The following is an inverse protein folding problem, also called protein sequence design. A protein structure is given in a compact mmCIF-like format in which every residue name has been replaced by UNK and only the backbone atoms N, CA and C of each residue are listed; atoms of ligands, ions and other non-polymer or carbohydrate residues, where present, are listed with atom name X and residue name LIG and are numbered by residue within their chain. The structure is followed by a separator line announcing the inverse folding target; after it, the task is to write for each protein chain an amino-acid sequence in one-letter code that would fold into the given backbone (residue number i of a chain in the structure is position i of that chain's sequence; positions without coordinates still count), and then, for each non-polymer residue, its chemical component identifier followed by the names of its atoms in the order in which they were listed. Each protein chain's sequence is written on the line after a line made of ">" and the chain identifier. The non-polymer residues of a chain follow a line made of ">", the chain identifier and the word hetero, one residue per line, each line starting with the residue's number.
data_IF_668954981001
#
_entry.id   IF_668954981001
#
_cell.length_a   1.000
_cell.length_b   1.000
_cell.length_c   1.000
_cell.angle_alpha   90.00
_cell.angle_beta   90.00
_cell.angle_gamma   90.00
#
_symmetry.space_group_name_H-M   'P 1'
#
loop_
_entity.id
_entity.type
_entity.pdbx_description
1 polymer ?
#
# COMPACT_ATOMS: atom_id res chain seq x y z
N UNK A 1 34.39 4.87 15.96
CA UNK A 1 35.23 5.64 15.08
C UNK A 1 34.37 7.13 15.55
N UNK A 2 35.79 8.25 14.91
CA UNK A 2 35.68 9.56 15.24
C UNK A 2 34.61 9.73 13.82
N UNK A 3 33.93 10.97 14.64
CA UNK A 3 32.57 11.06 13.58
C UNK A 3 33.29 12.42 12.39
N UNK A 4 32.50 12.77 11.88
CA UNK A 4 33.09 13.45 10.56
C UNK A 4 31.76 14.81 10.73
N UNK A 5 31.92 15.88 10.89
CA UNK A 5 31.25 17.02 10.85
C UNK A 5 31.06 17.74 9.75
N UNK A 6 29.68 17.74 9.48
CA UNK A 6 29.45 18.43 7.94
C UNK A 6 28.16 19.84 8.70
N UNK A 7 28.73 20.66 7.96
CA UNK A 7 27.95 22.28 8.76
C UNK A 7 27.32 23.18 7.03
N UNK A 8 26.18 23.29 7.43
CA UNK A 8 25.51 23.69 6.31
C UNK A 8 24.79 25.17 6.96
N UNK A 9 23.96 25.94 6.27
CA UNK A 9 23.49 26.93 6.52
C UNK A 9 21.81 26.39 6.18
N UNK A 10 21.04 24.93 5.27
CA UNK A 10 20.05 24.63 5.78
C UNK A 10 20.78 22.97 5.34
N UNK A 11 19.74 22.10 5.89
CA UNK A 11 20.03 20.54 5.78
C UNK A 11 18.90 20.05 5.71
N UNK A 12 18.77 19.36 4.74
CA UNK A 12 17.19 18.56 4.47
C UNK A 12 17.13 17.32 4.90
N UNK A 13 16.59 17.01 5.58
CA UNK A 13 16.39 15.31 6.07
C UNK A 13 15.72 14.83 5.16
N UNK A 14 15.73 14.48 3.59
CA UNK A 14 14.77 13.74 2.86
C UNK A 14 15.14 12.16 2.64
N UNK A 15 15.41 11.65 4.21
CA UNK A 15 15.45 9.96 4.19
C UNK A 15 14.06 9.14 4.32
N UNK A 16 13.19 9.24 3.67
CA UNK A 16 11.56 9.06 3.74
C UNK A 16 11.01 9.05 5.22
N UNK A 17 10.16 8.38 5.43
CA UNK A 17 9.44 9.09 6.76
C UNK A 17 10.03 7.85 7.92
N UNK A 18 9.99 6.79 7.55
CA UNK A 18 10.79 6.09 9.11
C UNK A 18 12.10 6.37 9.10
N UNK A 19 13.10 6.54 8.09
CA UNK A 19 14.17 6.81 8.23
C UNK A 19 14.89 8.54 8.71
N UNK A 20 13.38 9.17 8.31
CA UNK A 20 13.63 10.39 8.73
C UNK A 20 13.73 10.80 10.13
N UNK A 21 12.63 10.17 10.76
CA UNK A 21 12.26 10.24 12.12
C UNK A 21 13.08 9.14 12.88
N UNK A 22 14.02 8.24 12.59
CA UNK A 22 15.29 7.45 13.13
C UNK A 22 16.37 8.16 13.10
N UNK A 23 16.85 8.74 12.23
CA UNK A 23 17.88 10.20 12.09
C UNK A 23 17.48 11.10 13.43
N UNK A 24 16.00 12.16 13.38
CA UNK A 24 15.56 12.76 14.64
C UNK A 24 15.80 12.14 15.68
N UNK A 25 15.18 11.03 16.54
CA UNK A 25 14.99 10.21 17.17
C UNK A 25 16.76 10.38 17.43
N UNK A 26 17.71 9.83 16.90
CA UNK A 26 18.88 9.63 16.93
C UNK A 26 19.87 10.89 17.53
N UNK A 27 19.16 12.12 16.96
CA UNK A 27 19.97 13.67 17.08
C UNK A 27 19.24 13.93 18.57
N UNK A 28 20.06 13.69 19.36
CA UNK A 28 20.10 14.08 20.72
C UNK A 28 20.86 15.02 21.27
N UNK A 29 20.34 15.88 22.14
CA UNK A 29 21.30 17.02 22.45
C UNK A 29 20.82 17.44 24.36
N UNK A 30 21.11 18.23 24.51
CA UNK A 30 20.98 18.93 25.47
C UNK A 30 19.58 19.83 25.34
N UNK A 31 19.58 20.24 24.17
CA UNK A 31 18.34 21.39 23.70
C UNK A 31 17.25 20.43 23.50
N UNK A 32 17.50 18.67 22.76
CA UNK A 32 16.52 17.90 22.46
C UNK A 32 16.90 16.60 23.56
N UNK A 33 17.05 16.39 24.29
CA UNK A 33 17.13 14.69 25.18
C UNK A 33 16.19 13.61 24.47
N UNK A 34 15.27 14.54 24.05
CA UNK A 34 13.98 13.29 23.46
C UNK A 34 14.16 13.02 21.77
N UNK A 35 15.52 13.60 21.38
CA UNK A 35 15.54 13.72 19.68
C UNK A 35 14.83 14.93 18.98
N UNK A 36 15.97 15.34 18.22
CA UNK A 36 15.59 16.50 17.30
C UNK A 36 14.11 16.88 17.15
N UNK A 37 13.65 18.34 17.18
CA UNK A 37 12.26 18.88 17.34
C UNK A 37 11.49 17.71 17.93
N UNK A 38 11.62 17.24 19.03
CA UNK A 38 10.48 15.95 19.48
C UNK A 38 10.31 16.70 21.37
N UNK A 39 9.35 18.00 21.61
CA UNK A 39 9.54 18.93 22.64
C UNK A 39 7.91 18.98 22.64
N UNK A 40 7.43 18.49 21.63
CA UNK A 40 6.07 18.12 21.92
C UNK A 40 5.62 16.74 21.74
N UNK A 41 6.90 15.81 21.68
CA UNK A 41 6.12 14.15 22.07
C UNK A 41 5.50 13.67 20.74
N UNK A 42 5.93 14.55 19.56
CA UNK A 42 5.07 13.88 18.16
C UNK A 42 5.95 13.35 17.31
N UNK A 43 7.10 13.08 17.43
CA UNK A 43 7.93 12.63 16.37
C UNK A 43 7.95 11.19 16.65
N UNK A 44 7.74 10.89 15.70
CA UNK A 44 7.37 9.56 15.26
C UNK A 44 5.93 8.62 15.68
N UNK A 45 5.03 9.76 16.02
CA UNK A 45 3.34 9.14 16.10
C UNK A 45 2.98 9.61 14.88
N UNK A 46 1.36 9.37 14.96
CA UNK A 46 0.71 9.48 13.85
C UNK A 46 0.84 9.04 12.53
N UNK A 47 1.63 7.86 12.36
CA UNK A 47 2.26 6.59 10.96
C UNK A 47 0.81 6.49 10.57
N UNK A 48 0.82 6.46 9.33
CA UNK A 48 -0.12 6.49 8.03
C UNK A 48 0.84 5.67 6.95
N UNK A 49 -0.13 5.04 6.55
CA UNK A 49 0.56 4.37 5.36
C UNK A 49 -0.97 4.10 4.49
N UNK A 50 -0.82 3.61 3.33
CA UNK A 50 -2.08 2.72 2.38
C UNK A 50 -2.46 1.84 2.85
N UNK A 51 -3.62 1.64 3.13
CA UNK A 51 -4.61 0.32 3.12
C UNK A 51 -4.83 -0.02 1.89
N UNK A 52 -4.33 -1.19 1.37
CA UNK A 52 -4.91 -2.13 0.09
C UNK A 52 -4.89 -3.54 0.81
N UNK A 53 -4.78 -4.37 -0.74
CA UNK A 53 -4.55 -5.32 -1.34
C UNK A 53 -6.07 -5.70 -0.71
N UNK A 54 -6.79 -5.04 -1.07
CA UNK A 54 -8.64 -5.02 -1.59
C UNK A 54 -9.01 -4.56 -3.02
N UNK A 55 -10.00 -5.52 -3.34
CA UNK A 55 -10.32 -5.18 -4.50
C UNK A 55 -11.31 -6.95 -5.01
N UNK A 56 -11.42 -6.51 -6.28
CA UNK A 56 -11.90 -7.93 -6.57
C UNK A 56 -11.06 -8.49 -8.32
N UNK A 57 -11.26 -9.96 -8.74
CA UNK A 57 -10.66 -10.03 -9.81
C UNK A 57 -11.54 -10.81 -11.37
N UNK A 58 -11.71 -10.89 -12.18
CA UNK A 58 -12.62 -11.48 -12.87
C UNK A 58 -12.17 -12.15 -14.17
N UNK A 59 -12.30 -12.85 -14.67
CA UNK A 59 -12.22 -13.27 -16.26
C UNK A 59 -13.07 -12.65 -17.07
N UNK A 60 -12.64 -12.04 -18.28
CA UNK A 60 -12.87 -11.49 -19.69
C UNK A 60 -13.08 -12.17 -20.21
N UNK A 61 -14.11 -13.04 -21.03
CA UNK A 61 -14.83 -13.70 -22.26
C UNK A 61 -14.40 -12.61 -22.88
N UNK A 62 -14.01 -13.85 -24.62
CA UNK A 62 -13.86 -13.27 -26.04
C UNK A 62 -12.20 -12.63 -25.73
N UNK A 63 -11.88 -11.47 -27.26
CA UNK A 63 -10.48 -11.06 -26.67
C UNK A 63 -9.96 -12.36 -27.10
N UNK A 64 -9.56 -13.40 -27.38
CA UNK A 64 -8.62 -14.55 -27.52
C UNK A 64 -7.54 -14.16 -29.04
N UNK A 65 -7.93 -13.56 -29.96
CA UNK A 65 -7.57 -12.68 -31.22
C UNK A 65 -6.03 -11.29 -30.86
N UNK A 66 -6.57 -11.48 -29.71
CA UNK A 66 -5.98 -10.44 -29.28
C UNK A 66 -4.51 -9.98 -28.81
N UNK A 67 -3.67 -9.55 -29.46
CA UNK A 67 -2.11 -9.53 -28.65
C UNK A 67 -1.86 -8.96 -27.36
N UNK A 68 -1.20 -9.85 -26.58
CA UNK A 68 -1.28 -9.79 -24.99
C UNK A 68 0.25 -9.47 -24.98
N UNK A 69 1.30 -9.50 -25.45
CA UNK A 69 2.85 -9.32 -24.90
C UNK A 69 3.24 -7.94 -25.36
N UNK A 70 3.91 -7.58 -25.03
CA UNK A 70 4.41 -6.34 -25.83
C UNK A 70 4.44 -4.84 -24.64
N UNK A 71 4.79 -3.93 -24.39
CA UNK A 71 4.70 -2.48 -24.19
C UNK A 71 3.19 -1.57 -24.35
N UNK A 72 2.01 -2.54 -24.42
CA UNK A 72 1.28 -1.74 -23.89
C UNK A 72 0.66 -1.46 -23.32
N UNK A 73 -0.54 -0.07 -22.69
CA UNK A 73 -0.68 0.37 -22.08
C UNK A 73 -2.15 -0.90 -21.91
N UNK A 74 -2.12 -1.52 -20.27
CA UNK A 74 -3.11 -1.88 -20.30
C UNK A 74 -3.93 -2.34 -18.81
N UNK A 75 -3.77 -0.93 -18.34
CA UNK A 75 -3.64 -0.23 -16.79
C UNK A 75 -4.96 -0.01 -17.31
N UNK A 76 -5.57 0.57 -15.88
CA UNK A 76 -6.60 1.61 -15.74
C UNK A 76 -6.04 2.10 -14.19
N UNK A 77 -6.70 3.31 -14.35
CA UNK A 77 -6.80 3.92 -12.47
C UNK A 77 -8.42 4.34 -12.24
N UNK A 78 -9.11 4.14 -11.08
CA UNK A 78 -10.14 4.66 -11.15
C UNK A 78 -10.34 5.32 -9.86
N UNK A 79 -10.14 7.21 -10.24
CA UNK A 79 -9.82 7.95 -8.74
C UNK A 79 -11.23 7.80 -7.86
N UNK A 80 -10.85 8.21 -7.02
CA UNK A 80 -11.62 8.46 -5.46
C UNK A 80 -13.01 9.19 -6.34
N UNK A 81 -13.90 8.15 -5.56
CA UNK A 81 -15.53 9.27 -6.22
C UNK A 81 -16.26 8.59 -4.70
N UNK A 82 -16.37 8.59 -3.02
CA UNK A 82 -16.12 8.34 -2.30
C UNK A 82 -15.98 9.89 -1.24
N UNK A 83 -17.13 10.55 -0.47
CA UNK A 83 -16.67 11.55 0.01
C UNK A 83 -16.31 12.54 -0.49
N UNK A 84 -16.70 13.16 -1.82
CA UNK A 84 -16.27 14.32 -2.20
C UNK A 84 -16.30 15.58 -1.93
N UNK A 85 -17.00 15.43 -0.77
CA UNK A 85 -17.81 17.01 -0.36
C UNK A 85 -19.26 16.99 -0.74
N UNK A 86 -19.78 16.09 -1.29
CA UNK A 86 -21.24 16.31 -1.69
C UNK A 86 -21.99 15.57 -1.01
N UNK A 87 -23.11 15.74 -0.83
CA UNK A 87 -24.16 14.76 -0.45
C UNK A 87 -24.26 13.16 -1.37
N UNK A 88 -24.16 13.05 -2.25
CA UNK A 88 -24.59 11.98 -3.54
C UNK A 88 -23.07 11.09 -2.51
N UNK A 89 -21.87 11.25 -3.01
CA UNK A 89 -20.87 10.44 -2.57
C UNK A 89 -20.81 10.27 -1.36
N UNK A 90 -21.30 11.09 -0.21
CA UNK A 90 -21.28 11.06 1.66
C UNK A 90 -21.29 9.71 1.58
N UNK A 91 -20.57 9.05 2.77
CA UNK A 91 -20.63 7.32 3.50
C UNK A 91 -20.92 7.60 4.87
N UNK A 92 -21.41 6.62 5.79
CA UNK A 92 -22.22 7.14 6.80
C UNK A 92 -21.14 6.58 7.87
N UNK A 93 -20.46 5.22 6.99
CA UNK A 93 -19.12 4.66 8.07
C UNK A 93 -18.02 5.09 8.01
N UNK A 94 -17.54 5.49 7.16
CA UNK A 94 -16.41 5.85 7.24
C UNK A 94 -16.00 6.84 6.60
N UNK A 95 -14.80 8.43 6.73
CA UNK A 95 -14.08 9.23 6.67
C UNK A 95 -13.14 9.40 5.50
N UNK A 96 -12.45 10.07 4.51
CA UNK A 96 -11.60 9.91 3.74
C UNK A 96 -12.12 8.95 2.39
N UNK A 97 -11.20 8.35 1.80
CA UNK A 97 -11.65 7.68 0.18
C UNK A 97 -10.35 6.64 -0.31
N UNK A 98 -10.77 6.27 -1.03
CA UNK A 98 -9.74 5.58 -2.00
C UNK A 98 -9.96 5.62 -3.39
N UNK A 99 -8.69 5.26 -4.11
CA UNK A 99 -9.22 4.97 -5.58
C UNK A 99 -8.40 3.28 -5.85
N UNK A 100 -8.94 3.20 -7.21
CA UNK A 100 -8.32 1.84 -7.32
C UNK A 100 -7.11 1.68 -8.54
N UNK A 101 -6.37 0.75 -8.91
CA UNK A 101 -5.56 0.76 -9.95
C UNK A 101 -5.40 -0.66 -10.07
N UNK A 102 -5.61 -1.03 -11.97
CA UNK A 102 -5.74 -2.17 -12.25
C UNK A 102 -5.42 -2.55 -13.61
N UNK A 103 -5.44 -4.10 -13.70
CA UNK A 103 -5.10 -4.38 -15.10
C UNK A 103 -5.60 -5.64 -16.19
N UNK A 104 -5.92 -5.82 -17.29
CA UNK A 104 -5.80 -6.73 -17.88
C UNK A 104 -4.60 -7.25 -18.38
N UNK A 105 -4.60 -8.72 -18.32
CA UNK A 105 -3.86 -9.85 -18.46
C UNK A 105 -4.05 -11.15 -19.10
N UNK A 106 -3.79 -11.83 -20.06
CA UNK A 106 -3.79 -13.05 -20.18
C UNK A 106 -2.95 -14.20 -19.45
N UNK A 107 -3.68 -15.26 -19.10
CA UNK A 107 -2.15 -16.06 -18.48
C UNK A 107 -1.56 -16.78 -19.22
N UNK A 108 -0.39 -16.81 -18.69
CA UNK A 108 0.92 -17.55 -20.18
C UNK A 108 1.21 -19.18 -19.86
N UNK A 109 2.28 -19.47 -19.66
CA UNK A 109 2.21 -21.00 -19.57
C UNK A 109 2.03 -21.25 -18.14
N UNK A 110 2.65 -20.78 -17.27
CA UNK A 110 3.15 -19.99 -15.91
C UNK A 110 1.89 -21.05 -14.94
N UNK A 111 0.66 -21.08 -16.16
CA UNK A 111 -1.00 -21.51 -15.11
C UNK A 111 -0.69 -23.02 -14.89
N UNK A 112 -0.15 -23.90 -15.71
CA UNK A 112 0.06 -25.20 -16.43
C UNK A 112 0.85 -25.93 -15.33
N UNK A 113 1.87 -25.06 -14.63
CA UNK A 113 3.29 -25.46 -13.85
C UNK A 113 2.32 -26.28 -12.93
N UNK A 114 1.42 -25.07 -11.88
CA UNK A 114 0.61 -25.67 -11.33
C UNK A 114 0.08 -27.01 -11.10
N UNK A 115 -0.53 -27.27 -11.74
CA UNK A 115 -1.23 -28.36 -12.32
C UNK A 115 -0.16 -30.07 -12.77
N UNK A 116 0.38 -29.49 -12.12
CA UNK A 116 1.79 -30.48 -12.44
C UNK A 116 1.28 -31.65 -13.39
N UNK A 117 1.19 -31.17 -14.41
CA UNK A 117 0.65 -32.25 -16.21
C UNK A 117 2.01 -32.41 -16.51
N UNK A 118 2.19 -33.33 -16.98
CA UNK A 118 3.27 -33.50 -18.03
C UNK A 118 2.71 -35.22 -19.20
N UNK A 119 3.42 -34.62 -20.47
CA UNK A 119 3.57 -35.60 -21.55
C UNK A 119 2.86 -33.75 -22.90
N UNK A 120 3.09 -35.12 -23.95
CA UNK A 120 2.22 -33.53 -25.17
C UNK A 120 1.41 -32.94 -25.07
N UNK A 121 0.21 -33.17 -24.17
CA UNK A 121 -1.21 -32.54 -23.51
C UNK A 121 -0.66 -31.07 -23.34
N UNK A 122 0.14 -31.13 -22.14
CA UNK A 122 0.56 -30.30 -21.24
C UNK A 122 1.56 -29.51 -22.07
N UNK A 123 2.14 -29.55 -23.24
CA UNK A 123 3.28 -29.21 -23.97
C UNK A 123 2.39 -28.07 -25.15
N UNK A 124 1.39 -28.91 -25.50
CA UNK A 124 0.41 -27.90 -26.63
C UNK A 124 -0.38 -26.96 -26.01
N UNK A 125 -0.78 -27.35 -24.39
CA UNK A 125 -1.51 -26.43 -23.58
C UNK A 125 -1.02 -25.27 -23.81
N UNK A 126 0.12 -25.44 -23.45
CA UNK A 126 1.57 -24.27 -22.98
C UNK A 126 1.51 -23.88 -23.93
N UNK A 127 1.24 -23.73 -25.35
CA UNK A 127 1.20 -22.89 -26.51
C UNK A 127 0.61 -21.85 -26.38
N UNK A 128 -0.55 -22.26 -25.76
CA UNK A 128 -2.20 -21.57 -25.88
C UNK A 128 -2.00 -20.68 -24.99
N UNK A 129 -2.47 -19.44 -24.98
CA UNK A 129 -2.57 -18.18 -24.27
C UNK A 129 -3.91 -18.89 -23.00
N UNK A 130 -4.26 -18.49 -22.13
CA UNK A 130 -5.26 -18.47 -21.19
C UNK A 130 -6.36 -17.60 -21.24
N UNK A 131 -7.28 -17.25 -21.07
CA UNK A 131 -8.18 -16.53 -20.77
C UNK A 131 -7.89 -14.59 -20.39
N UNK A 132 -8.24 -14.20 -20.77
CA UNK A 132 -8.39 -12.81 -20.18
C UNK A 132 -8.66 -12.46 -18.48
N UNK A 133 -7.71 -12.03 -17.99
CA UNK A 133 -8.44 -11.56 -16.40
C UNK A 133 -8.14 -9.78 -16.57
N UNK A 134 -8.78 -9.72 -15.74
CA UNK A 134 -9.08 -8.48 -14.90
C UNK A 134 -9.04 -8.22 -13.60
N UNK A 135 -8.09 -7.34 -13.26
CA UNK A 135 -7.95 -7.05 -11.69
C UNK A 135 -7.88 -5.82 -11.44
N UNK A 136 -8.60 -5.53 -10.25
CA UNK A 136 -8.26 -3.83 -9.78
C UNK A 136 -8.17 -4.19 -8.04
N UNK A 137 -7.02 -3.47 -7.83
CA UNK A 137 -7.26 -3.41 -5.89
C UNK A 137 -7.06 -1.75 -5.71
N UNK A 138 -7.54 -1.63 -4.43
CA UNK A 138 -8.08 -0.30 -3.90
C UNK A 138 -6.71 0.22 -3.13
N UNK A 139 -6.41 1.47 -3.02
CA UNK A 139 -5.56 2.09 -2.65
C UNK A 139 -6.18 3.42 -1.41
N UNK A 140 -6.37 2.73 -0.26
CA UNK A 140 -7.00 3.94 0.86
C UNK A 140 -6.59 4.60 1.78
N UNK A 141 -7.00 5.57 1.72
CA UNK A 141 -6.22 6.95 3.09
C UNK A 141 -6.67 6.14 4.35
N UNK A 142 -5.39 6.69 5.33
CA UNK A 142 -5.38 6.09 6.70
C UNK A 142 -5.69 7.61 7.51
N UNK A 143 -6.09 7.26 8.56
CA UNK A 143 -6.33 8.23 9.43
C UNK A 143 -5.30 8.38 10.68
N UNK A 144 -4.88 10.01 10.92
CA UNK A 144 -4.12 9.93 11.91
C UNK A 144 -4.41 9.69 13.30
N UNK A 145 -3.04 8.63 13.77
CA UNK A 145 -3.88 8.41 15.23
C UNK A 145 -2.39 8.49 15.84
N UNK A 146 -2.41 9.41 17.16
CA UNK A 146 -1.44 9.59 17.85
C UNK A 146 -0.55 8.17 18.58
N UNK A 147 -1.43 6.65 18.46
CA UNK A 147 -1.58 5.43 18.87
C UNK A 147 -0.06 4.95 18.14
N UNK A 148 -0.48 4.93 16.58
CA UNK A 148 0.21 4.74 15.46
C UNK A 148 1.76 5.41 15.58
N UNK A 149 2.26 4.58 15.70
CA UNK A 149 4.26 4.94 16.25
C UNK A 149 5.32 4.53 15.74
N UNK A 150 6.36 4.80 15.57
CA UNK A 150 7.52 4.13 15.63
C UNK A 150 8.05 4.75 17.01
N UNK A 151 9.46 4.09 17.61
CA UNK A 151 10.04 4.16 18.49
C UNK A 151 11.60 3.35 17.84
N UNK A 152 12.73 3.71 18.87
CA UNK A 152 13.83 3.29 18.73
C UNK A 152 13.48 2.17 19.57
N UNK A 153 14.09 0.77 18.79
CA UNK A 153 14.57 -0.51 19.93
C UNK A 153 15.51 -0.49 20.19
N UNK A 154 16.08 -0.27 21.47
CA UNK A 154 17.35 -0.28 22.01
C UNK A 154 17.66 -1.82 22.11
N UNK A 155 17.03 -3.11 22.01
CA UNK A 155 17.11 -4.18 22.37
C UNK A 155 17.73 -4.89 20.95
N UNK A 156 17.56 -4.03 19.36
CA UNK A 156 17.36 -4.63 18.51
C UNK A 156 18.45 -3.52 17.86
N UNK A 157 20.06 -3.87 17.27
CA UNK A 157 21.07 -3.09 16.38
C UNK A 157 20.75 -3.54 15.14
N UNK A 158 21.61 -2.23 14.20
CA UNK A 158 21.70 -2.70 12.86
C UNK A 158 23.27 -2.68 12.92
N UNK A 159 23.55 -2.92 11.41
CA UNK A 159 24.92 -3.33 11.38
C UNK A 159 26.18 -2.57 11.71
N UNK A 160 26.09 -0.97 12.11
CA UNK A 160 26.70 -0.62 12.81
C UNK A 160 26.40 -0.29 14.18
N UNK A 161 26.02 -0.79 14.91
CA UNK A 161 25.66 -1.28 16.45
C UNK A 161 24.41 -0.07 17.01
N UNK A 162 23.85 0.77 16.35
CA UNK A 162 22.83 1.76 16.02
C UNK A 162 21.37 0.80 16.39
N UNK A 163 20.44 1.41 17.24
CA UNK A 163 19.10 1.12 17.64
C UNK A 163 18.46 1.09 16.33
N UNK A 164 17.61 0.05 16.23
CA UNK A 164 16.29 -0.06 15.07
C UNK A 164 15.36 0.61 15.19
N UNK A 165 14.49 0.54 14.63
CA UNK A 165 13.06 1.49 14.62
C UNK A 165 11.93 -0.68 15.53
N UNK A 166 11.12 0.07 16.38
CA UNK A 166 9.96 -0.68 16.18
C UNK A 166 8.69 0.16 15.63
N UNK A 167 8.18 -0.50 15.07
CA UNK A 167 6.68 -0.03 14.43
C UNK A 167 5.32 -0.26 15.53
N UNK A 168 4.54 0.08 16.14
CA UNK A 168 3.46 -0.06 16.25
C UNK A 168 2.33 0.82 15.82
N UNK A 169 2.03 -0.06 15.02
CA UNK A 169 0.31 0.42 13.61
C UNK A 169 -0.61 -0.91 13.67
N UNK A 170 -1.69 0.32 13.60
CA UNK A 170 -2.67 -0.43 13.68
C UNK A 170 -4.04 0.58 12.39
N UNK A 171 -4.37 -0.84 12.00
CA UNK A 171 -5.87 -0.14 11.15
C UNK A 171 -7.35 -0.13 11.83
N UNK A 172 -7.85 1.41 11.75
CA UNK A 172 -8.63 1.65 12.65
C UNK A 172 -10.30 1.34 11.86
N UNK A 173 -10.84 1.65 12.87
CA UNK A 173 -12.45 1.16 12.31
C UNK A 173 -12.94 2.12 10.98
N UNK A 174 -12.34 3.30 11.23
CA UNK A 174 -12.70 3.77 9.83
C UNK A 174 -12.08 3.31 8.18
N UNK A 175 -11.23 2.71 8.65
CA UNK A 175 -10.02 1.51 7.35
C UNK A 175 -11.03 1.01 7.43
N UNK A 176 -11.29 0.03 8.27
CA UNK A 176 -11.82 -1.28 8.10
C UNK A 176 -13.57 -1.17 7.50
N UNK A 177 -14.27 -0.17 7.85
CA UNK A 177 -15.52 0.08 7.15
C UNK A 177 -14.96 0.71 5.68
N UNK A 178 -13.99 1.21 5.53
CA UNK A 178 -14.01 1.95 3.84
C UNK A 178 -13.03 0.22 3.45
N UNK A 179 -12.83 -0.44 3.93
CA UNK A 179 -11.61 -2.14 3.10
C UNK A 179 -13.45 -2.54 3.04
N UNK A 180 -14.68 -2.90 3.54
CA UNK A 180 -15.64 -3.52 3.03
C UNK A 180 -16.56 -2.89 1.58
N UNK A 181 -16.07 -1.37 1.94
CA UNK A 181 -16.65 -0.61 0.45
C UNK A 181 -16.10 -0.80 -0.70
N UNK A 182 -14.39 -0.64 -0.82
CA UNK A 182 -13.29 -1.28 -1.46
C UNK A 182 -14.20 -2.44 -1.79
N UNK A 183 -14.20 -3.11 -1.12
CA UNK A 183 -14.56 -4.75 -1.62
C UNK A 183 -15.45 -4.77 -2.96
N UNK A 184 -16.63 -4.36 -2.06
CA UNK A 184 -18.23 -4.47 -2.33
C UNK A 184 -18.19 -3.92 -3.98
N UNK A 185 -17.94 -2.69 -3.92
CA UNK A 185 -17.79 -1.62 -5.05
C UNK A 185 -17.02 -1.96 -6.07
N UNK A 186 -15.99 -3.01 -5.98
CA UNK A 186 -14.88 -3.54 -7.25
C UNK A 186 -15.82 -4.83 -7.42
N UNK A 187 -16.62 -5.53 -6.63
CA UNK A 187 -17.50 -6.33 -6.93
C UNK A 187 -18.37 -5.71 -8.26
N UNK A 188 -19.11 -5.05 -7.69
CA UNK A 188 -20.33 -4.22 -8.70
C UNK A 188 -19.71 -3.79 -9.59
N UNK A 189 -18.23 -3.11 -9.88
CA UNK A 189 -18.09 -2.58 -10.95
C UNK A 189 -18.21 -3.79 -12.33
N UNK A 190 -17.32 -4.63 -11.69
CA UNK A 190 -16.43 -6.01 -12.57
C UNK A 190 -18.01 -6.69 -13.34
N UNK A 191 -19.15 -7.15 -12.30
CA UNK A 191 -20.31 -7.71 -12.49
C UNK A 191 -21.08 -6.85 -13.65
N UNK A 192 -21.08 -5.51 -13.08
CA UNK A 192 -21.88 -4.38 -13.79
C UNK A 192 -21.02 -4.08 -15.29
N UNK A 193 -19.87 -4.62 -15.61
CA UNK A 193 -18.81 -4.96 -16.35
C UNK A 193 -19.19 -6.10 -17.66
N UNK A 194 -20.11 -6.62 -17.22
CA UNK A 194 -20.33 -8.27 -17.97
C UNK A 194 -19.44 -9.33 -17.36
N UNK A 195 -18.45 -9.60 -16.67
CA UNK A 195 -16.86 -9.83 -16.81
C UNK A 195 -17.56 -11.20 -15.65
N UNK A 196 -17.13 -12.05 -15.80
CA UNK A 196 -17.13 -13.83 -15.52
C UNK A 196 -16.57 -14.21 -14.46
N UNK A 197 -17.05 -14.70 -13.37
CA UNK A 197 -15.98 -15.59 -12.38
C UNK A 197 -15.70 -14.61 -11.38
N UNK A 198 -16.61 -13.32 -11.23
CA UNK A 198 -15.53 -12.17 -10.33
C UNK A 198 -15.54 -12.73 -8.81
N UNK A 199 -14.70 -12.22 -8.09
CA UNK A 199 -14.14 -12.78 -6.90
C UNK A 199 -13.79 -11.22 -6.37
N UNK A 200 -14.08 -11.32 -5.04
CA UNK A 200 -13.57 -10.27 -4.23
C UNK A 200 -12.63 -10.68 -3.86
N UNK A 201 -11.48 -9.85 -3.02
CA UNK A 201 -10.44 -10.32 -1.76
C UNK A 201 -10.55 -9.42 -0.99
N UNK A 202 -9.97 -9.90 0.19
CA UNK A 202 -9.11 -8.06 1.13
C UNK A 202 -8.40 -9.03 1.88
N UNK A 203 -7.06 -9.07 1.81
CA UNK A 203 -6.27 -9.49 2.25
C UNK A 203 -5.27 -9.01 3.41
N UNK A 204 -5.61 -8.96 4.46
CA UNK A 204 -4.61 -8.30 5.34
C UNK A 204 -3.14 -8.51 5.38
N UNK A 205 -1.78 -7.77 5.78
CA UNK A 205 -0.77 -7.15 6.24
C UNK A 205 -0.57 -6.99 6.53
N UNK A 206 1.08 -6.54 7.17
CA UNK A 206 1.43 -5.69 8.21
C UNK A 206 1.18 -4.20 7.85
N UNK A 207 1.13 -3.06 8.60
CA UNK A 207 1.17 -1.44 8.18
C UNK A 207 2.36 -1.41 8.15
N UNK A 208 2.89 -0.33 6.99
CA UNK A 208 4.08 0.06 6.49
C UNK A 208 4.85 -0.76 5.08
N UNK A 209 4.02 -1.12 4.89
CA UNK A 209 4.25 -2.14 3.25
C UNK A 209 2.94 -1.26 2.14
N UNK A 210 3.01 -0.18 2.81
CA UNK A 210 1.82 0.30 1.49
C UNK A 210 2.89 1.50 0.58
N UNK A 211 4.00 1.60 0.98
CA UNK A 211 5.30 2.32 -0.06
C UNK A 211 4.92 3.40 0.70
N UNK A 212 4.15 3.94 1.42
CA UNK A 212 3.65 5.50 1.22
C UNK A 212 3.32 6.00 2.85
N UNK A 213 4.14 5.81 3.46
CA UNK A 213 4.38 5.78 5.08
C UNK A 213 4.13 8.03 4.96
N UNK A 214 3.80 7.69 6.21
CA UNK A 214 3.69 9.31 6.39
C UNK A 214 3.47 9.63 7.64
N UNK A 215 3.64 10.81 8.42
CA UNK A 215 2.82 11.29 9.54
C UNK A 215 4.14 11.25 10.75
N UNK A 216 5.40 10.68 10.73
CA UNK A 216 6.08 10.45 11.72
C UNK A 216 6.38 12.05 12.11
N UNK A 217 6.81 12.63 11.18
CA UNK A 217 7.74 14.07 11.70
C UNK A 217 6.71 15.18 10.90
N UNK A 218 5.37 15.59 11.53
CA UNK A 218 4.65 16.25 11.55
C UNK A 218 5.33 17.93 12.15
N UNK A 219 4.48 18.88 10.69
CA UNK A 219 5.04 19.94 11.00
C UNK A 219 3.87 20.54 12.39
N UNK A 220 4.16 21.62 12.98
CA UNK A 220 3.34 22.12 14.13
C UNK A 220 3.15 21.23 15.41
N UNK A 221 2.34 21.05 15.98
CA UNK A 221 2.02 21.15 17.03
C UNK A 221 1.13 19.93 17.06
#
# INVERSE_FOLDING_TARGET
>A
KKGTEYCARVIFVCASTLNSAWIMMHSVSDRFPSGFGNDSDQLGRNVMDHHFLVGAQAEVDGYEDRYYAGRRPNGIYIPRFRNLGDAATKQKDFTRGYGYQGGASRSGWQRLVAEMGFGKEMKDEMQEPGNWTMGITAFGEMLPNANNRVTLNKNVKDIHGLPTLTMDVKIGQNELNMRKDMQSSAVEMMEASGFKNVRGFDRTYAPGLGIHEMGTARMGR
#
